data_IF_329883773686
#
_entry.id   IF_329883773686
#
_cell.length_a   1.000
_cell.length_b   1.000
_cell.length_c   1.000
_cell.angle_alpha   90.00
_cell.angle_beta   90.00
_cell.angle_gamma   90.00
#
_symmetry.space_group_name_H-M   'P 1'
#
loop_
_entity.id
_entity.type
_entity.pdbx_description
1 polymer ?
#
# COMPACT_ATOMS: atom_id res chain seq x y z
N UNK A 1 -0.20 -11.66 7.89
CA UNK A 1 -0.40 -13.00 7.96
C UNK A 1 -0.93 -12.09 10.11
N UNK A 2 -0.03 -11.95 10.74
CA UNK A 2 -0.26 -11.62 11.98
C UNK A 2 -1.88 -10.44 12.53
N UNK A 3 -1.47 -9.23 11.73
CA UNK A 3 -2.50 -8.23 11.91
C UNK A 3 -3.92 -8.67 11.13
N UNK A 4 -3.61 -9.21 9.75
CA UNK A 4 -5.21 -9.79 9.32
C UNK A 4 -6.06 -10.93 10.41
N UNK A 5 -5.15 -11.66 11.30
CA UNK A 5 -5.77 -12.45 12.00
C UNK A 5 -6.41 -11.96 12.95
N UNK A 6 -6.12 -10.88 13.42
CA UNK A 6 -6.43 -9.88 14.63
C UNK A 6 -7.52 -9.05 14.24
N UNK A 7 -7.55 -8.79 13.05
CA UNK A 7 -8.52 -7.96 12.91
C UNK A 7 -9.90 -9.30 12.24
N UNK A 8 -9.61 -10.29 11.99
CA UNK A 8 -10.34 -11.31 11.64
C UNK A 8 -11.06 -11.47 13.15
N UNK A 9 -10.11 -11.91 14.02
CA UNK A 9 -10.67 -12.15 15.71
C UNK A 9 -11.45 -10.81 16.00
N UNK A 10 -11.27 -10.04 15.93
CA UNK A 10 -11.67 -8.51 16.70
C UNK A 10 -13.41 -8.07 16.41
N UNK A 11 -13.40 -8.43 14.59
CA UNK A 11 -14.66 -7.91 13.59
C UNK A 11 -15.68 -9.12 14.32
N UNK A 12 -15.01 -10.29 14.48
CA UNK A 12 -15.87 -11.84 14.77
C UNK A 12 -16.11 -11.13 16.40
N UNK A 13 -15.53 -10.82 17.08
CA UNK A 13 -16.05 -10.79 18.43
C UNK A 13 -16.84 -9.74 18.61
N UNK A 14 -16.92 -8.58 17.66
CA UNK A 14 -17.85 -7.55 17.38
C UNK A 14 -18.82 -8.24 16.57
N UNK A 15 -19.28 -9.38 16.26
CA UNK A 15 -20.37 -9.75 15.89
C UNK A 15 -20.61 -9.89 13.98
N UNK A 16 -19.34 -9.59 13.65
CA UNK A 16 -19.37 -9.22 11.85
C UNK A 16 -18.95 -10.81 11.46
N UNK A 17 -19.60 -10.74 10.04
CA UNK A 17 -18.77 -12.07 9.43
C UNK A 17 -17.88 -11.63 8.55
N UNK A 18 -16.60 -12.42 9.16
CA UNK A 18 -15.36 -12.20 8.78
C UNK A 18 -14.89 -12.73 7.74
N UNK A 19 -14.38 -12.62 6.23
CA UNK A 19 -14.17 -13.04 4.76
C UNK A 19 -13.15 -13.12 4.81
N UNK A 20 -11.87 -13.77 4.53
CA UNK A 20 -10.33 -13.37 4.56
C UNK A 20 -9.77 -14.44 2.65
N UNK A 21 -9.09 -13.30 2.60
CA UNK A 21 -8.77 -13.22 0.97
C UNK A 21 -7.14 -13.53 1.16
N UNK A 22 -6.58 -14.77 0.87
CA UNK A 22 -4.93 -14.44 1.07
C UNK A 22 -4.33 -16.10 0.29
N UNK A 23 -3.48 -16.53 0.11
CA UNK A 23 -3.11 -17.72 -0.71
C UNK A 23 -1.72 -18.11 0.02
N UNK A 24 -1.29 -17.66 1.08
CA UNK A 24 -0.12 -17.84 1.53
C UNK A 24 -0.42 -19.12 2.48
N UNK A 25 0.20 -20.32 2.17
CA UNK A 25 -0.24 -21.55 2.90
C UNK A 25 0.38 -21.61 4.23
N UNK A 26 1.16 -21.14 4.11
CA UNK A 26 2.32 -21.17 5.44
C UNK A 26 1.64 -20.07 6.69
N UNK A 27 0.42 -19.37 6.57
CA UNK A 27 -0.02 -18.46 7.57
C UNK A 27 -1.10 -18.61 7.96
N UNK A 28 -1.76 -18.44 9.70
CA UNK A 28 -2.43 -18.93 10.58
C UNK A 28 -3.53 -17.78 10.01
N UNK A 29 -3.97 -16.98 8.97
CA UNK A 29 -4.61 -15.66 8.46
C UNK A 29 -5.58 -16.90 7.37
N UNK A 30 -4.78 -18.11 6.90
CA UNK A 30 -5.02 -19.34 5.79
C UNK A 30 -5.54 -20.55 6.81
N UNK A 31 -5.67 -20.60 8.05
CA UNK A 31 -6.57 -21.74 8.42
C UNK A 31 -8.12 -21.30 8.75
N UNK A 32 -9.03 -22.69 8.39
CA UNK A 32 -10.19 -22.35 8.21
C UNK A 32 -10.72 -21.88 9.90
N UNK A 33 -9.91 -22.05 10.91
CA UNK A 33 -10.76 -21.47 12.00
C UNK A 33 -10.67 -20.08 12.23
N UNK A 34 -10.00 -19.06 11.33
CA UNK A 34 -9.60 -17.56 11.49
C UNK A 34 -10.69 -16.56 11.49
N UNK A 35 -11.50 -16.80 10.40
CA UNK A 35 -12.12 -16.62 9.86
C UNK A 35 -13.30 -17.17 9.31
N UNK A 36 -15.01 -16.67 9.06
CA UNK A 36 -15.99 -17.22 8.43
C UNK A 36 -15.96 -18.15 7.48
N UNK A 37 -15.55 -17.30 6.90
CA UNK A 37 -15.28 -17.81 5.31
C UNK A 37 -13.72 -17.43 4.69
N UNK A 38 -13.11 -18.35 4.33
CA UNK A 38 -11.58 -18.45 3.73
C UNK A 38 -11.98 -18.43 2.01
N UNK A 39 -11.62 -17.58 1.33
CA UNK A 39 -10.83 -17.47 0.06
C UNK A 39 -9.34 -17.62 -0.01
N UNK A 40 -8.78 -19.19 -0.54
CA UNK A 40 -7.54 -19.32 -0.81
C UNK A 40 -7.29 -18.66 -2.00
N UNK A 41 -7.51 -17.88 -2.31
CA UNK A 41 -7.53 -16.83 -3.81
C UNK A 41 -5.94 -15.95 -4.21
N UNK A 42 -5.78 -15.95 -5.37
CA UNK A 42 -4.76 -14.67 -5.47
C UNK A 42 -5.26 -13.27 -5.18
N UNK A 43 -4.42 -12.59 -4.28
CA UNK A 43 -4.67 -11.04 -3.93
C UNK A 43 -4.48 -10.49 -5.08
N UNK A 44 -5.36 -10.60 -6.07
CA UNK A 44 -5.31 -9.59 -7.45
C UNK A 44 -6.70 -9.08 -7.51
N UNK A 45 -7.01 -7.85 -7.92
CA UNK A 45 -8.00 -7.17 -8.68
C UNK A 45 -9.30 -7.90 -9.20
N UNK A 46 -8.64 -8.84 -10.25
CA UNK A 46 -10.02 -9.36 -10.38
C UNK A 46 -10.71 -10.52 -9.90
N UNK A 47 -9.55 -11.18 -9.14
CA UNK A 47 -10.20 -12.26 -8.02
C UNK A 47 -11.27 -11.35 -6.93
N UNK A 48 -10.38 -10.65 -6.36
CA UNK A 48 -11.07 -9.76 -5.05
C UNK A 48 -12.78 -9.35 -5.39
N UNK A 49 -12.58 -8.79 -7.25
CA UNK A 49 -13.86 -8.09 -7.64
C UNK A 49 -15.17 -9.77 -7.57
N UNK A 50 -14.63 -10.81 -8.06
CA UNK A 50 -15.59 -11.64 -8.19
C UNK A 50 -15.75 -11.95 -6.57
N UNK A 51 -14.84 -12.09 -5.76
CA UNK A 51 -15.62 -12.40 -4.33
C UNK A 51 -16.33 -11.10 -3.76
N UNK A 52 -16.21 -10.24 -3.93
CA UNK A 52 -17.01 -8.82 -4.06
C UNK A 52 -18.33 -8.77 -4.29
N UNK A 53 -18.55 -9.44 -5.63
CA UNK A 53 -19.18 -9.60 -6.44
C UNK A 53 -20.56 -10.33 -5.66
N UNK A 54 -20.60 -11.67 -5.46
CA UNK A 54 -21.16 -12.37 -4.56
C UNK A 54 -21.17 -12.19 -3.54
N UNK A 55 -20.20 -11.75 -2.36
CA UNK A 55 -20.31 -11.63 -0.74
C UNK A 55 -20.86 -10.20 -0.75
N UNK A 56 -20.73 -9.59 -1.19
CA UNK A 56 -21.73 -8.04 -0.96
C UNK A 56 -20.81 -7.60 0.67
N UNK A 57 -19.69 -7.58 0.66
CA UNK A 57 -19.31 -7.37 1.81
C UNK A 57 -19.67 -5.36 2.63
N UNK A 58 -20.12 -5.58 3.75
CA UNK A 58 -20.51 -4.38 4.59
C UNK A 58 -18.95 -3.33 4.18
N UNK A 59 -18.04 -3.93 3.95
CA UNK A 59 -16.38 -3.07 3.84
C UNK A 59 -15.58 -4.05 4.07
N UNK A 60 -14.87 -3.23 3.22
CA UNK A 60 -13.15 -4.39 2.68
C UNK A 60 -12.20 -3.42 3.80
N UNK A 61 -11.34 -4.13 4.42
CA UNK A 61 -9.74 -3.94 4.34
C UNK A 61 -8.70 -4.04 3.65
N UNK A 62 -8.04 -2.75 3.14
CA UNK A 62 -6.76 -3.55 2.46
C UNK A 62 -5.71 -3.04 3.42
N UNK A 63 -5.61 -2.73 4.51
CA UNK A 63 -4.48 -2.00 5.07
C UNK A 63 -3.87 -2.59 5.71
N UNK A 64 -4.24 -3.88 5.98
CA UNK A 64 -3.44 -5.50 7.21
C UNK A 64 -2.84 -6.40 6.33
N UNK A 65 -2.39 -6.10 4.47
CA UNK A 65 -1.78 -7.46 3.86
C UNK A 65 -0.22 -6.61 3.43
N UNK A 66 0.28 -5.36 3.92
CA UNK A 66 1.17 -4.85 2.95
C UNK A 66 0.97 -4.46 1.94
N UNK A 67 1.87 -4.09 0.86
CA UNK A 67 1.81 -3.56 -0.32
C UNK A 67 1.13 -4.22 -1.23
N UNK A 68 0.07 -5.54 -1.18
CA UNK A 68 -0.29 -5.74 -2.11
C UNK A 68 -1.78 -5.63 -2.16
N UNK A 69 -2.55 -5.56 -1.31
CA UNK A 69 -3.87 -5.09 -1.16
C UNK A 69 -3.75 -3.23 -1.50
N UNK A 70 -2.76 -2.50 -0.88
CA UNK A 70 -2.46 -1.39 -0.75
C UNK A 70 -2.74 -0.67 -2.61
N UNK A 71 -1.62 -1.81 -3.29
CA UNK A 71 -1.50 -1.07 -5.20
C UNK A 71 -2.89 -1.69 -5.30
N UNK A 72 -3.78 -2.60 -4.68
CA UNK A 72 -5.47 -2.56 -5.17
C UNK A 72 -6.33 -2.11 -4.48
N UNK A 73 -6.27 -0.95 -4.00
CA UNK A 73 -6.96 -0.12 -2.74
C UNK A 73 -8.02 1.18 -3.74
N UNK A 74 -7.59 1.65 -5.01
CA UNK A 74 -7.50 2.62 -5.64
C UNK A 74 -9.13 2.13 -6.65
N UNK A 75 -8.17 0.85 -7.40
CA UNK A 75 -9.02 -0.18 -8.22
C UNK A 75 -10.28 -0.67 -7.83
N UNK A 76 -10.43 -1.01 -6.59
CA UNK A 76 -11.40 -1.18 -5.94
C UNK A 76 -12.47 -0.44 -5.39
N UNK A 77 -11.84 1.25 -4.99
CA UNK A 77 -12.78 1.98 -5.13
C UNK A 77 -13.48 2.32 -5.58
N UNK A 78 -12.15 2.22 -7.22
CA UNK A 78 -13.15 2.68 -8.64
C UNK A 78 -14.22 2.11 -9.44
N UNK A 79 -14.40 0.72 -8.72
CA UNK A 79 -14.91 -0.49 -8.69
C UNK A 79 -16.40 -0.86 -7.80
N UNK A 80 -16.08 0.54 -6.99
CA UNK A 80 -17.24 0.17 -6.10
C UNK A 80 -17.47 -0.58 -4.79
N UNK A 81 -16.38 -0.98 -4.70
CA UNK A 81 -15.93 -1.64 -3.55
C UNK A 81 -15.57 -1.07 -2.24
N UNK A 82 -16.70 -1.14 -0.85
CA UNK A 82 -16.53 -0.20 -0.09
C UNK A 82 -15.44 -0.65 0.92
N UNK A 83 -14.45 0.08 0.66
CA UNK A 83 -12.95 0.57 1.23
C UNK A 83 -13.05 1.25 2.72
N UNK A 84 -12.85 0.37 3.80
CA UNK A 84 -12.87 0.73 5.16
C UNK A 84 -11.99 1.28 5.98
N UNK A 85 -11.89 1.90 6.91
CA UNK A 85 -10.57 2.52 7.53
C UNK A 85 -9.55 4.10 6.56
N UNK A 86 -9.01 3.79 6.69
CA UNK A 86 -7.96 4.91 6.25
C UNK A 86 -8.50 4.44 4.35
N UNK A 87 -8.63 5.87 3.78
CA UNK A 87 -9.23 5.70 2.15
C UNK A 87 -8.32 5.47 1.62
N UNK A 88 -8.30 5.09 0.29
CA UNK A 88 -7.64 5.02 -0.71
C UNK A 88 -6.86 6.37 -1.31
N UNK A 89 -7.71 7.26 -1.23
CA UNK A 89 -6.94 8.63 -1.76
C UNK A 89 -6.00 8.96 -0.16
N UNK A 90 -6.47 8.52 0.93
CA UNK A 90 -5.44 8.79 1.98
C UNK A 90 -4.22 8.08 2.19
N UNK A 91 -4.07 6.93 1.38
CA UNK A 91 -2.99 6.15 1.53
C UNK A 91 -2.10 6.13 -0.01
N UNK A 92 -2.89 6.53 -0.57
CA UNK A 92 -2.37 7.32 -2.12
C UNK A 92 -0.96 8.16 -1.43
N UNK A 93 -1.63 9.48 -1.11
CA UNK A 93 -0.90 11.15 -0.06
C UNK A 93 0.11 10.41 0.28
N UNK A 94 0.10 9.31 1.03
CA UNK A 94 1.43 8.97 2.03
C UNK A 94 2.20 7.77 1.23
N UNK A 95 1.82 7.30 0.28
CA UNK A 95 2.39 6.39 -1.27
C UNK A 95 3.17 7.25 -1.92
N UNK A 96 2.49 8.15 -2.62
CA UNK A 96 3.18 8.89 -3.36
C UNK A 96 4.12 10.14 -2.92
N UNK A 97 5.13 10.06 -3.52
CA UNK A 97 6.62 10.91 -2.49
C UNK A 97 6.22 12.17 -2.85
N UNK A 98 5.58 12.71 -4.02
CA UNK A 98 5.03 14.04 -4.46
C UNK A 98 3.97 14.97 -3.84
N UNK A 99 2.48 13.43 -3.28
CA UNK A 99 1.48 14.14 -2.65
C UNK A 99 1.84 14.51 -1.19
N UNK A 100 2.85 13.39 -0.44
CA UNK A 100 3.22 13.33 0.42
C UNK A 100 4.68 14.70 0.66
N UNK A 101 5.21 15.20 -0.11
CA UNK A 101 5.59 16.29 -0.02
C UNK A 101 4.92 17.42 0.27
N UNK A 102 3.67 17.49 -0.91
CA UNK A 102 3.31 18.83 -0.35
C UNK A 102 2.17 18.84 0.71
N UNK A 103 2.08 17.30 1.36
CA UNK A 103 1.36 16.92 2.69
C UNK A 103 2.37 17.73 3.91
N UNK A 104 3.34 17.67 3.75
CA UNK A 104 4.56 18.13 4.50
C UNK A 104 4.74 19.55 4.78
N UNK A 105 4.77 20.26 3.42
CA UNK A 105 4.77 21.43 3.10
C UNK A 105 3.66 22.15 3.21
N UNK A 106 2.34 21.56 3.43
CA UNK A 106 1.19 22.15 3.58
C UNK A 106 1.19 22.30 5.60
N UNK A 107 1.55 21.51 6.04
CA UNK A 107 1.38 21.45 6.89
C UNK A 107 2.78 21.98 8.07
N UNK A 108 3.38 22.54 7.40
CA UNK A 108 4.98 23.45 7.37
C UNK A 108 5.94 22.47 8.40
N UNK A 109 6.23 21.43 8.25
CA UNK A 109 6.53 20.29 8.99
C UNK A 109 8.13 20.40 8.67
N UNK A 110 9.36 19.88 8.81
CA UNK A 110 10.11 20.11 8.23
C UNK A 110 10.85 18.61 7.17
N UNK A 111 10.99 18.97 6.22
CA UNK A 111 11.28 17.70 5.12
C UNK A 111 12.84 18.02 4.93
N UNK A 112 13.97 17.42 4.42
CA UNK A 112 14.91 17.13 3.51
C UNK A 112 15.00 18.29 2.58
N UNK A 113 15.94 18.49 1.60
CA UNK A 113 15.63 19.10 0.41
C UNK A 113 15.38 17.58 -0.69
N UNK A 114 14.48 17.57 -1.04
CA UNK A 114 14.52 16.54 -2.34
C UNK A 114 13.57 16.87 -3.47
N UNK A 115 13.46 16.08 -4.75
CA UNK A 115 12.55 16.58 -5.63
C UNK A 115 12.16 15.20 -6.22
N UNK A 116 10.87 15.19 -6.68
CA UNK A 116 10.08 13.92 -7.27
C UNK A 116 10.46 13.92 -8.81
N UNK A 117 11.02 13.00 -9.44
CA UNK A 117 11.04 13.03 -10.97
C UNK A 117 10.36 11.80 -11.86
N UNK A 118 10.42 11.59 -12.73
CA UNK A 118 10.02 10.53 -13.74
C UNK A 118 10.60 10.48 -14.70
N UNK A 119 11.81 10.93 -14.85
CA UNK A 119 12.91 10.73 -15.72
C UNK A 119 14.60 11.00 -15.33
N UNK A 120 15.26 10.22 -15.79
CA UNK A 120 16.94 10.24 -15.79
C UNK A 120 17.51 11.81 -15.63
N UNK A 121 17.24 12.15 -17.38
CA UNK A 121 17.57 13.45 -17.44
C UNK A 121 16.95 14.92 -16.19
N UNK A 122 16.14 14.61 -16.09
CA UNK A 122 15.39 15.88 -14.55
C UNK A 122 15.97 15.53 -13.04
N UNK A 123 16.46 13.79 -13.41
CA UNK A 123 17.31 13.41 -12.25
C UNK A 123 18.44 14.21 -11.98
N UNK A 124 19.44 13.76 -12.69
CA UNK A 124 20.15 14.62 -12.59
C UNK A 124 20.21 15.95 -12.61
N UNK A 125 19.72 16.59 -13.33
CA UNK A 125 19.30 18.28 -13.61
C UNK A 125 18.93 18.61 -11.37
N UNK A 126 17.82 17.62 -11.08
CA UNK A 126 17.40 18.22 -9.72
C UNK A 126 18.94 17.75 -8.67
N UNK A 127 19.48 16.48 -9.15
CA UNK A 127 20.63 16.38 -8.24
C UNK A 127 21.32 17.28 -7.80
N UNK A 128 22.04 17.75 -8.84
CA UNK A 128 23.06 19.54 -8.86
C UNK A 128 22.44 20.27 -8.17
N UNK A 129 21.05 20.53 -7.78
CA UNK A 129 20.25 21.80 -6.60
C UNK A 129 20.29 21.00 -5.52
N UNK A 130 20.19 19.86 -5.34
CA UNK A 130 19.97 19.27 -4.25
C UNK A 130 21.22 19.13 -3.81
N UNK A 131 22.36 18.35 -4.31
CA UNK A 131 23.63 18.31 -3.54
C UNK A 131 24.17 16.79 -3.29
N UNK A 132 24.83 15.76 -3.48
CA UNK A 132 25.11 14.68 -3.34
C UNK A 132 26.01 14.59 -1.89
N UNK A 133 25.87 13.43 -0.76
CA UNK A 133 24.99 12.37 -1.53
C UNK A 133 23.27 12.58 -1.88
N UNK A 134 22.52 11.45 -2.25
CA UNK A 134 21.42 11.77 -2.13
C UNK A 134 21.00 10.23 -1.95
N UNK A 135 19.47 10.07 -1.74
CA UNK A 135 18.79 8.71 -1.63
C UNK A 135 17.50 8.81 -2.59
N UNK A 136 17.78 8.26 -3.60
CA UNK A 136 16.79 7.63 -4.47
C UNK A 136 16.08 6.84 -3.61
N UNK A 137 14.55 7.39 -3.61
CA UNK A 137 13.85 6.47 -2.81
C UNK A 137 12.26 6.16 -3.70
N UNK A 138 11.60 5.12 -5.02
CA UNK A 138 10.30 5.01 -5.36
C UNK A 138 9.09 4.68 -4.45
N UNK A 139 8.03 5.48 -5.21
CA UNK A 139 6.96 5.46 -4.69
C UNK A 139 6.09 3.71 -4.67
N UNK A 140 5.15 3.61 -3.98
CA UNK A 140 4.62 2.43 -3.70
C UNK A 140 5.39 1.37 -3.32
N UNK A 141 6.02 1.28 -2.75
CA UNK A 141 7.28 0.35 -2.53
C UNK A 141 7.59 0.36 -0.96
N UNK A 142 8.00 -0.85 -0.13
CA UNK A 142 7.96 -1.25 1.23
C UNK A 142 9.35 -1.79 1.27
N UNK A 143 10.11 -1.29 2.27
CA UNK A 143 11.26 -2.70 2.84
C UNK A 143 12.54 -2.32 2.26
N UNK A 144 12.50 -0.86 1.28
CA UNK A 144 13.69 -0.08 0.80
C UNK A 144 14.25 -0.88 -0.33
N UNK A 145 13.04 -1.60 -1.32
CA UNK A 145 13.45 -2.25 -2.50
C UNK A 145 14.06 -0.88 -3.45
N UNK A 146 14.49 -0.76 -4.24
CA UNK A 146 15.48 0.06 -5.46
C UNK A 146 15.47 1.28 -5.01
N UNK A 147 15.57 1.30 -3.43
CA UNK A 147 16.43 2.47 -2.42
C UNK A 147 17.80 2.42 -2.93
N UNK A 148 18.37 3.20 -3.07
CA UNK A 148 19.84 3.77 -3.14
C UNK A 148 20.23 4.88 -2.24
N UNK A 149 21.93 5.14 -2.46
CA UNK A 149 22.46 6.09 -1.80
C UNK A 149 23.26 6.26 -3.07
N UNK A 150 23.13 7.63 -3.71
CA UNK A 150 24.05 7.77 -4.85
C UNK A 150 24.80 9.05 -4.48
N UNK A 151 25.78 8.73 -5.12
CA UNK A 151 27.32 10.15 -4.61
C UNK A 151 27.26 10.36 -5.90
N UNK A 152 27.56 10.55 -7.34
CA UNK A 152 27.57 11.06 -8.17
C UNK A 152 26.23 10.85 -9.35
N UNK A 153 26.72 11.96 -10.62
CA UNK A 153 25.54 11.55 -11.28
C UNK A 153 25.93 10.17 -12.15
N UNK A 154 26.69 9.34 -12.09
CA UNK A 154 27.51 8.05 -12.75
C UNK A 154 26.14 7.16 -11.91
N UNK A 155 26.29 6.53 -10.52
CA UNK A 155 25.41 5.97 -9.07
C UNK A 155 24.04 6.51 -9.79
N UNK A 156 23.46 7.52 -9.86
CA UNK A 156 22.29 8.02 -10.18
C UNK A 156 21.51 7.56 -11.79
N UNK A 157 22.43 7.19 -12.84
CA UNK A 157 22.15 6.47 -14.41
C UNK A 157 21.84 4.88 -14.02
#
# INVERSE_FOLDING_TARGET
DYCCVHASLALREDGYETIMVNCNPETVSTDYDTSDRLYFEPVTLEDVLEIVRIEKPKGVIVQYGGQTPLKLARALEAAGVPVIGTSPDAIDRAEDRERFQHAVERLKLKQPANATVTAIEMAVEKAKEIGYPLVVRPSYVLGGRAMEIVYDDADLR
#
